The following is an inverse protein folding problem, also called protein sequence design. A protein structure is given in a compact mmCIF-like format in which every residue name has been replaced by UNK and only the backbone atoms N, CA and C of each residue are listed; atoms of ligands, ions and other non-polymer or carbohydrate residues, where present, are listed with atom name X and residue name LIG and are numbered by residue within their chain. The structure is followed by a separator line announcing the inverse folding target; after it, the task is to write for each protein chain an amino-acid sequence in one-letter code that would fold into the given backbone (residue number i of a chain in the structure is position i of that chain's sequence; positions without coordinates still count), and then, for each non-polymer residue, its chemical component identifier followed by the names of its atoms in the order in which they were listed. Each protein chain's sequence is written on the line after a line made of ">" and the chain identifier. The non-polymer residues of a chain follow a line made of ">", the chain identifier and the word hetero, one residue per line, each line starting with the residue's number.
data_IF_276940178832
#
_entry.id   IF_276940178832
#
_cell.length_a   1.000
_cell.length_b   1.000
_cell.length_c   1.000
_cell.angle_alpha   90.00
_cell.angle_beta   90.00
_cell.angle_gamma   90.00
#
_symmetry.space_group_name_H-M   'P 1'
#
loop_
_entity.id
_entity.type
_entity.pdbx_description
1 polymer ?
#
# COMPACT_ATOMS: atom_id res chain seq x y z
N UNK A 1 -6.89 -16.94 -8.97
CA UNK A 1 -6.44 -15.83 -8.31
C UNK A 1 -6.58 -14.35 -7.94
N UNK A 2 -6.91 -13.50 -6.92
CA UNK A 2 -6.65 -12.49 -7.33
C UNK A 2 -5.75 -11.56 -7.56
N UNK A 3 -5.73 -10.77 -8.12
CA UNK A 3 -4.48 -9.87 -8.55
C UNK A 3 -4.09 -9.07 -7.39
N UNK A 4 -3.19 -9.26 -6.73
CA UNK A 4 -2.76 -7.60 -5.67
C UNK A 4 -2.67 -6.61 -6.59
N UNK A 5 -3.26 -5.35 -6.11
CA UNK A 5 -2.97 -4.15 -7.06
C UNK A 5 -2.52 -3.59 -5.77
N UNK A 6 -1.75 -2.22 -6.54
CA UNK A 6 -0.85 -1.57 -5.99
C UNK A 6 -1.31 0.09 -6.08
N UNK A 7 -2.07 1.14 -5.23
CA UNK A 7 -1.85 2.45 -5.59
C UNK A 7 -1.25 3.45 -5.71
N UNK A 8 -1.41 3.93 -6.91
CA UNK A 8 -0.34 4.79 -7.55
C UNK A 8 -0.49 5.62 -6.33
N UNK A 9 -1.43 6.49 -5.56
CA UNK A 9 -1.35 8.13 -4.87
C UNK A 9 -0.47 7.59 -3.40
N UNK A 10 -0.91 6.30 -2.63
CA UNK A 10 -0.28 5.88 -1.44
C UNK A 10 0.16 4.60 -1.28
N UNK A 11 0.51 3.88 -2.07
CA UNK A 11 1.51 2.85 -2.45
C UNK A 11 0.78 1.30 -1.41
N UNK A 12 -0.37 1.61 -0.89
CA UNK A 12 -1.46 0.37 -0.29
C UNK A 12 -1.47 -0.51 -1.03
N UNK A 13 -1.15 -2.02 -0.82
CA UNK A 13 -1.24 -3.33 -1.48
C UNK A 13 -2.86 -3.82 -1.41
N UNK A 14 -3.71 -4.09 -2.48
CA UNK A 14 -5.14 -4.56 -2.07
C UNK A 14 -6.01 -5.36 -3.35
N UNK A 15 -6.63 -5.90 -2.78
CA UNK A 15 -7.73 -6.86 -3.98
C UNK A 15 -8.75 -5.88 -4.50
N UNK A 16 -8.69 -5.37 -4.77
CA UNK A 16 -9.75 -4.47 -4.78
C UNK A 16 -9.80 -3.43 -6.26
N UNK A 17 -11.04 -3.07 -6.11
CA UNK A 17 -10.95 -1.76 -7.68
C UNK A 17 -10.80 -0.31 -7.22
N UNK A 18 -11.17 -0.38 -5.22
CA UNK A 18 -10.61 1.19 -4.96
C UNK A 18 -9.85 1.04 -3.67
N UNK A 19 -8.61 1.72 -3.40
CA UNK A 19 -7.75 1.44 -2.39
C UNK A 19 -8.42 1.82 -0.91
N UNK A 20 -8.56 0.85 -0.36
CA UNK A 20 -9.12 1.06 1.10
C UNK A 20 -8.72 2.39 2.29
N UNK A 21 -7.01 2.84 1.52
CA UNK A 21 -6.60 3.40 2.58
C UNK A 21 -6.92 5.23 2.28
N UNK A 22 -6.82 5.23 0.87
CA UNK A 22 -7.28 6.77 0.42
C UNK A 22 -8.33 6.87 -0.57
N UNK A 23 -8.78 5.38 -1.00
CA UNK A 23 -10.37 5.87 -2.08
C UNK A 23 -9.75 6.16 -3.21
N UNK A 24 -8.73 5.95 -3.83
CA UNK A 24 -8.53 6.08 -5.06
C UNK A 24 -8.93 4.62 -5.86
N UNK A 25 -9.40 5.03 -6.96
CA UNK A 25 -9.66 4.11 -7.96
C UNK A 25 -8.48 4.05 -8.70
N UNK A 26 -7.21 4.63 -8.92
CA UNK A 26 -6.32 4.34 -9.79
C UNK A 26 -5.09 3.99 -8.68
N UNK A 27 -5.28 2.12 -9.42
CA UNK A 27 -4.65 1.00 -9.11
C UNK A 27 -4.04 0.34 -10.65
N UNK A 28 -2.56 0.05 -10.07
CA UNK A 28 -2.04 -0.84 -11.02
C UNK A 28 -1.40 -2.47 -10.49
N UNK A 29 -1.52 -2.83 -11.47
CA UNK A 29 -0.67 -4.37 -11.24
C UNK A 29 0.92 -4.26 -11.10
N UNK A 30 1.10 -3.17 -11.91
CA UNK A 30 2.93 -3.03 -12.05
C UNK A 30 3.36 -2.17 -10.59
N UNK A 31 3.80 -3.23 -9.97
CA UNK A 31 4.76 -2.33 -8.74
C UNK A 31 5.57 -3.77 -7.73
N UNK A 32 6.64 -3.46 -7.26
CA UNK A 32 7.61 -4.12 -6.53
C UNK A 32 8.01 -3.70 -5.44
N UNK A 33 8.49 -4.80 -4.41
CA UNK A 33 9.06 -4.74 -3.09
C UNK A 33 7.63 -4.69 -2.08
N UNK A 34 7.59 -5.04 -1.36
CA UNK A 34 6.60 -5.21 -0.43
C UNK A 34 7.18 -4.87 1.28
N UNK A 35 6.02 -4.33 2.11
CA UNK A 35 6.42 -3.71 3.34
C UNK A 35 4.91 -4.03 3.90
N UNK A 36 4.86 -4.61 5.17
CA UNK A 36 4.07 -4.94 5.99
C UNK A 36 4.14 -4.14 7.16
N UNK A 37 3.05 -3.17 7.26
CA UNK A 37 2.75 -2.37 8.01
C UNK A 37 2.20 -2.79 9.45
N UNK A 38 2.53 -3.69 10.53
CA UNK A 38 1.25 -4.40 11.75
C UNK A 38 0.56 -2.89 13.10
N UNK A 39 1.80 -2.34 13.66
CA UNK A 39 1.53 -0.99 14.07
C UNK A 39 2.08 0.05 13.53
N UNK A 40 1.60 1.09 13.24
CA UNK A 40 2.05 2.86 12.68
C UNK A 40 2.79 3.50 13.57
N UNK A 41 1.50 3.23 15.01
CA UNK A 41 2.25 3.81 15.59
C UNK A 41 3.88 3.94 16.82
N UNK A 42 4.30 3.02 16.20
CA UNK A 42 5.46 2.06 17.26
C UNK A 42 6.68 1.83 15.67
N UNK A 43 6.08 1.55 15.07
CA UNK A 43 6.76 1.41 13.77
C UNK A 43 7.87 2.50 13.01
N UNK A 44 8.97 2.40 13.30
CA UNK A 44 10.10 3.35 12.88
C UNK A 44 9.96 3.50 10.91
N UNK A 45 10.07 1.88 10.97
CA UNK A 45 9.90 2.22 9.44
C UNK A 45 8.58 2.63 8.91
N UNK A 46 7.40 2.43 9.26
CA UNK A 46 5.73 3.38 9.00
C UNK A 46 6.45 4.70 8.97
N UNK A 47 6.50 5.64 10.04
CA UNK A 47 7.33 6.38 10.11
C UNK A 47 8.19 7.36 8.54
N UNK A 48 9.08 6.53 8.48
CA UNK A 48 9.97 6.67 7.66
C UNK A 48 9.54 6.49 5.70
N UNK A 49 8.16 5.76 5.98
CA UNK A 49 7.70 5.74 4.71
C UNK A 49 6.34 6.61 4.60
N UNK A 50 6.15 7.13 6.03
CA UNK A 50 5.08 7.87 5.86
C UNK A 50 3.40 7.30 5.58
N UNK A 51 3.60 6.11 6.11
CA UNK A 51 2.67 5.73 6.20
C UNK A 51 1.61 5.41 7.90
N UNK A 52 0.37 5.78 7.90
CA UNK A 52 -0.12 6.21 9.26
C UNK A 52 -1.25 4.88 9.53
N UNK A 53 -1.45 4.03 8.25
CA UNK A 53 -2.43 2.99 8.26
C UNK A 53 -1.61 1.70 8.43
N UNK A 54 -2.25 0.16 8.91
CA UNK A 54 -2.15 -0.67 9.01
C UNK A 54 -2.21 -1.35 7.94
N UNK A 55 -1.56 -2.42 7.05
CA UNK A 55 -1.80 -2.75 5.72
C UNK A 55 -0.04 -3.00 4.78
N UNK A 56 -0.76 -3.65 4.19
CA UNK A 56 0.11 -3.86 3.03
C UNK A 56 0.69 -2.72 2.07
N UNK A 57 1.95 -2.40 1.77
CA UNK A 57 2.33 -1.44 1.02
C UNK A 57 3.41 -1.68 -0.26
N UNK A 58 3.28 -1.16 -1.37
CA UNK A 58 4.62 -1.71 -2.14
C UNK A 58 5.84 -0.38 -2.42
N UNK A 59 6.80 -0.84 -2.32
CA UNK A 59 7.82 0.04 -2.22
C UNK A 59 8.11 0.89 -3.53
N UNK A 60 7.96 0.41 -4.72
CA UNK A 60 8.00 1.14 -5.95
C UNK A 60 6.52 0.53 -6.69
N UNK A 61 5.79 1.98 -7.08
CA UNK A 61 4.40 1.72 -8.20
C UNK A 61 5.20 2.22 -9.28
N UNK A 62 4.11 1.79 -10.38
CA UNK A 62 4.42 2.44 -11.85
C UNK A 62 3.23 2.32 -12.30
#
# INVERSE_FOLDING_TARGET
>A
MAKEMACRKCKYVSQGKVCPACKSSDLTPDWQGIVLIGNPAESKIARTLGHAKAGKYALKVT
#
